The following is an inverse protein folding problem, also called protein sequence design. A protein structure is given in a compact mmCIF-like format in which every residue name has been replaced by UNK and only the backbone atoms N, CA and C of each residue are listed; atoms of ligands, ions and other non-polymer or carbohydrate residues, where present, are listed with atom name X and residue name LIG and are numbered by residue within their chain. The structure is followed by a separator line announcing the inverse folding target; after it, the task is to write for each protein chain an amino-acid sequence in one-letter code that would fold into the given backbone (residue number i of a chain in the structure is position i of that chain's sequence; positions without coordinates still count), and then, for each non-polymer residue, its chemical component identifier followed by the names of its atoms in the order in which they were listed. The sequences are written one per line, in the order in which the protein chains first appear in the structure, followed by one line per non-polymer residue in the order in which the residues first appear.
data_IF_448646742081
#
_entry.id   IF_448646742081
#
_cell.length_a   1.000
_cell.length_b   1.000
_cell.length_c   1.000
_cell.angle_alpha   90.00
_cell.angle_beta   90.00
_cell.angle_gamma   90.00
#
_symmetry.space_group_name_H-M   'P 1'
#
loop_
_entity.id
_entity.type
_entity.pdbx_description
1 polymer ?
#
# COMPACT_ATOMS: atom_id res chain seq x y z
N UNK A 1 -52.67 -18.32 -10.63
CA UNK A 1 -52.54 -18.33 -11.79
C UNK A 1 -50.97 -17.90 -11.98
N UNK A 2 -50.12 -18.33 -12.25
CA UNK A 2 -48.97 -18.11 -12.71
C UNK A 2 -48.09 -17.48 -13.55
N UNK A 3 -48.22 -15.65 -13.73
CA UNK A 3 -48.42 -15.23 -15.00
C UNK A 3 -46.80 -15.71 -16.00
N UNK A 4 -45.90 -16.60 -15.21
CA UNK A 4 -44.67 -16.69 -15.68
C UNK A 4 -44.76 -18.17 -16.68
N UNK A 5 -45.34 -18.72 -17.14
CA UNK A 5 -45.28 -20.30 -17.79
C UNK A 5 -45.64 -19.34 -19.14
N UNK A 6 -46.05 -18.74 -19.64
CA UNK A 6 -46.59 -18.75 -21.19
C UNK A 6 -45.67 -17.60 -21.99
N UNK A 7 -44.77 -17.40 -21.40
CA UNK A 7 -43.68 -16.06 -21.28
C UNK A 7 -42.64 -17.39 -22.52
N UNK A 8 -42.01 -17.93 -21.23
CA UNK A 8 -41.00 -19.10 -21.51
C UNK A 8 -41.25 -20.11 -22.50
N UNK A 9 -42.29 -20.61 -22.68
CA UNK A 9 -43.20 -21.63 -23.54
C UNK A 9 -43.05 -20.99 -25.41
N UNK A 10 -43.56 -19.80 -25.13
CA UNK A 10 -43.39 -18.86 -26.28
C UNK A 10 -41.95 -18.90 -27.09
N UNK A 11 -41.42 -18.64 -25.81
CA UNK A 11 -39.68 -18.53 -26.17
C UNK A 11 -38.74 -19.22 -26.46
N UNK A 12 -39.20 -20.56 -26.00
CA UNK A 12 -38.71 -21.82 -26.17
C UNK A 12 -38.95 -22.71 -27.27
N UNK A 13 -40.82 -22.05 -27.91
CA UNK A 13 -41.07 -22.99 -29.20
C UNK A 13 -40.34 -21.57 -30.29
N UNK A 14 -39.82 -20.90 -30.29
CA UNK A 14 -38.95 -19.97 -31.16
C UNK A 14 -37.68 -20.29 -31.17
N UNK A 15 -37.07 -20.13 -29.95
CA UNK A 15 -35.68 -20.75 -29.89
C UNK A 15 -35.04 -21.82 -29.91
N UNK A 16 -35.93 -22.75 -29.72
CA UNK A 16 -35.44 -24.57 -29.60
C UNK A 16 -35.96 -24.77 -30.71
N UNK A 17 -37.27 -24.85 -31.18
CA UNK A 17 -38.22 -25.41 -32.00
C UNK A 17 -37.44 -25.11 -33.45
N UNK A 18 -37.84 -23.53 -33.25
CA UNK A 18 -37.26 -22.64 -34.54
C UNK A 18 -35.97 -22.16 -35.17
N UNK A 19 -35.51 -22.36 -34.08
CA UNK A 19 -34.19 -21.52 -34.55
C UNK A 19 -32.68 -22.38 -33.88
N UNK A 20 -33.33 -23.61 -33.11
CA UNK A 20 -32.44 -24.87 -33.06
C UNK A 20 -31.11 -24.54 -32.02
N UNK A 21 -31.80 -23.95 -30.93
CA UNK A 21 -31.48 -23.91 -29.48
C UNK A 21 -31.57 -25.05 -28.63
N UNK A 22 -30.65 -25.70 -28.15
CA UNK A 22 -30.91 -26.40 -26.69
C UNK A 22 -31.22 -26.01 -25.34
N UNK A 23 -32.67 -26.55 -25.22
CA UNK A 23 -33.09 -26.64 -23.79
C UNK A 23 -31.99 -26.99 -22.83
N UNK A 24 -31.18 -26.66 -21.95
CA UNK A 24 -30.61 -26.73 -21.29
C UNK A 24 -30.81 -25.91 -19.49
N UNK A 25 -29.97 -27.30 -18.02
CA UNK A 25 -29.99 -26.05 -17.20
C UNK A 25 -28.69 -25.32 -17.10
N UNK A 26 -29.11 -24.19 -17.22
CA UNK A 26 -27.93 -23.45 -17.40
C UNK A 26 -26.80 -23.60 -16.04
N UNK A 27 -26.97 -24.21 -14.94
CA UNK A 27 -26.46 -24.12 -14.49
C UNK A 27 -25.46 -25.69 -13.71
N UNK A 28 -26.06 -26.44 -15.11
CA UNK A 28 -25.21 -28.02 -14.84
C UNK A 28 -23.99 -27.60 -16.21
N UNK A 29 -23.85 -26.73 -16.69
CA UNK A 29 -22.99 -26.83 -18.04
C UNK A 29 -22.73 -25.45 -17.76
N UNK A 30 -21.88 -24.22 -16.78
CA UNK A 30 -22.03 -23.16 -16.93
C UNK A 30 -21.16 -22.34 -17.90
N UNK A 31 -20.33 -22.79 -18.66
CA UNK A 31 -19.48 -22.93 -19.94
C UNK A 31 -19.91 -22.98 -21.06
N UNK A 32 -21.04 -23.31 -21.41
CA UNK A 32 -21.97 -23.82 -22.38
C UNK A 32 -23.00 -22.75 -22.63
N UNK A 33 -22.58 -21.37 -23.72
CA UNK A 33 -22.95 -20.49 -24.58
C UNK A 33 -23.75 -20.23 -25.52
N UNK A 34 -23.21 -21.21 -26.87
CA UNK A 34 -23.21 -21.37 -27.79
C UNK A 34 -25.28 -22.10 -27.99
N UNK A 35 -25.91 -21.10 -28.11
CA UNK A 35 -27.15 -21.88 -28.87
C UNK A 35 -27.81 -22.62 -27.71
N UNK A 36 -27.87 -22.08 -26.40
CA UNK A 36 -28.41 -22.81 -25.20
C UNK A 36 -29.76 -21.76 -24.96
N UNK A 37 -30.64 -22.63 -24.28
CA UNK A 37 -31.95 -21.55 -23.85
C UNK A 37 -31.82 -22.40 -22.41
N UNK A 38 -32.58 -21.63 -21.23
CA UNK A 38 -33.03 -22.62 -20.13
C UNK A 38 -33.44 -21.17 -19.37
N UNK A 39 -34.05 -21.71 -18.34
CA UNK A 39 -34.35 -20.88 -17.03
C UNK A 39 -33.10 -19.99 -16.31
N UNK A 40 -33.48 -18.27 -16.43
CA UNK A 40 -32.00 -17.76 -15.51
C UNK A 40 -32.02 -18.21 -14.43
N UNK A 41 -31.19 -18.63 -13.40
CA UNK A 41 -30.89 -19.18 -12.00
C UNK A 41 -30.77 -17.57 -11.12
N UNK A 42 -31.98 -17.48 -10.94
CA UNK A 42 -31.70 -16.46 -9.53
C UNK A 42 -31.63 -17.24 -7.73
N UNK A 43 -30.99 -16.58 -7.54
CA UNK A 43 -30.86 -16.88 -6.25
C UNK A 43 -32.33 -16.18 -5.21
N UNK A 44 -32.86 -16.91 -5.10
CA UNK A 44 -34.13 -16.70 -3.99
C UNK A 44 -34.12 -17.85 -2.61
N UNK A 45 -34.52 -17.04 -1.65
CA UNK A 45 -34.17 -18.00 -0.78
C UNK A 45 -35.80 -17.14 0.05
N UNK A 46 -36.96 -18.53 0.39
CA UNK A 46 -37.89 -17.96 0.62
C UNK A 46 -38.80 -16.62 0.07
N UNK A 47 -38.56 -16.51 -1.01
CA UNK A 47 -39.45 -15.40 -1.43
C UNK A 47 -38.24 -14.19 -2.10
N UNK A 48 -37.39 -13.91 -1.05
CA UNK A 48 -36.46 -13.21 -1.71
C UNK A 48 -35.19 -12.99 -1.84
N UNK A 49 -34.66 -12.07 -2.47
CA UNK A 49 -33.24 -12.18 -3.21
C UNK A 49 -32.01 -12.37 -2.48
N UNK A 50 -31.43 -13.61 -2.91
CA UNK A 50 -30.29 -14.24 -1.58
C UNK A 50 -29.48 -13.53 -2.02
N UNK A 51 -29.17 -12.40 -2.28
CA UNK A 51 -27.78 -11.33 -2.12
C UNK A 51 -27.26 -11.21 -0.89
N UNK A 52 -26.53 -10.05 -0.62
CA UNK A 52 -25.72 -9.97 0.69
C UNK A 52 -26.19 -9.59 1.70
N UNK A 53 -27.85 -9.82 1.63
CA UNK A 53 -28.63 -9.49 2.64
C UNK A 53 -28.70 -10.97 3.52
N UNK A 54 -28.63 -12.00 3.02
CA UNK A 54 -28.49 -13.20 4.02
C UNK A 54 -27.36 -13.35 5.09
N UNK A 55 -27.75 -12.80 5.84
CA UNK A 55 -26.43 -12.88 7.10
C UNK A 55 -25.72 -14.54 7.27
N UNK A 56 -26.92 -15.51 7.28
CA UNK A 56 -26.83 -17.19 7.50
C UNK A 56 -26.22 -17.49 6.45
N UNK A 57 -25.41 -16.92 5.56
CA UNK A 57 -24.61 -17.38 4.07
C UNK A 57 -23.15 -16.17 4.03
N UNK A 58 -23.01 -15.50 4.93
CA UNK A 58 -21.36 -14.77 5.35
C UNK A 58 -20.62 -15.74 4.84
N UNK A 59 -19.50 -15.59 4.95
CA UNK A 59 -18.22 -16.11 5.10
C UNK A 59 -17.90 -15.06 6.00
N UNK A 60 -17.62 -15.52 7.33
CA UNK A 60 -17.23 -14.48 8.21
C UNK A 60 -15.64 -15.02 8.66
N UNK A 61 -14.83 -14.22 8.02
CA UNK A 61 -13.67 -14.09 7.96
C UNK A 61 -12.75 -13.11 8.87
N UNK A 62 -12.66 -13.43 10.17
CA UNK A 62 -12.98 -12.43 11.03
C UNK A 62 -10.80 -11.52 10.90
N UNK A 63 -9.70 -11.93 10.03
CA UNK A 63 -8.60 -11.61 9.74
C UNK A 63 -8.35 -10.60 8.81
N UNK A 64 -9.66 -10.59 7.89
CA UNK A 64 -9.89 -9.40 6.80
C UNK A 64 -9.82 -8.23 7.35
N UNK A 65 -8.73 -7.14 7.07
CA UNK A 65 -8.78 -6.01 7.15
C UNK A 65 -7.73 -6.09 8.58
N UNK A 66 -7.48 -6.82 9.60
CA UNK A 66 -6.42 -6.95 10.32
C UNK A 66 -5.37 -6.49 10.08
N UNK A 67 -4.49 -6.03 11.00
CA UNK A 67 -2.66 -6.34 10.94
C UNK A 67 -2.26 -5.73 9.86
N UNK A 68 -3.09 -4.26 9.30
CA UNK A 68 -3.07 -3.41 8.26
C UNK A 68 -1.70 -2.59 8.61
N UNK A 69 -0.96 -2.37 7.48
CA UNK A 69 0.18 -1.82 7.98
C UNK A 69 0.47 -0.98 6.76
N UNK A 70 1.28 -0.12 7.35
CA UNK A 70 1.95 1.05 6.49
C UNK A 70 3.31 2.02 6.70
N UNK A 71 4.36 1.98 6.26
CA UNK A 71 5.38 2.93 7.06
C UNK A 71 5.28 4.35 7.69
N UNK A 72 5.65 4.44 8.92
CA UNK A 72 5.27 5.69 9.25
C UNK A 72 6.71 6.81 8.65
N UNK A 73 6.37 8.06 8.36
CA UNK A 73 7.07 8.72 7.43
C UNK A 73 6.92 9.99 8.29
N UNK A 74 8.86 10.29 8.59
CA UNK A 74 9.04 11.69 8.88
C UNK A 74 10.17 12.46 7.55
N UNK A 75 9.68 13.65 7.56
CA UNK A 75 10.41 14.59 6.74
C UNK A 75 11.85 15.43 7.34
N UNK A 76 12.89 14.95 7.25
CA UNK A 76 14.15 16.16 7.82
C UNK A 76 14.60 16.84 6.71
N UNK A 77 14.30 18.13 6.73
CA UNK A 77 15.00 18.98 5.85
C UNK A 77 16.13 19.73 6.19
N UNK A 78 17.42 19.42 5.40
CA UNK A 78 18.36 19.39 5.25
C UNK A 78 19.18 20.65 3.88
N UNK A 79 19.82 21.19 4.98
CA UNK A 79 21.07 22.53 3.78
C UNK A 79 22.62 21.76 3.65
N UNK A 80 23.21 22.39 2.56
CA UNK A 80 24.47 22.47 2.55
C UNK A 80 24.95 22.69 1.34
N UNK A 81 26.44 23.83 1.44
CA UNK A 81 26.73 24.54 0.40
C UNK A 81 26.68 23.83 -1.17
N UNK A 82 27.18 22.73 -1.11
CA UNK A 82 27.63 22.08 -1.92
C UNK A 82 25.74 21.40 -3.09
N UNK A 83 24.96 21.84 -2.32
CA UNK A 83 23.45 21.33 -2.61
C UNK A 83 22.62 22.24 -4.06
N UNK A 84 22.81 21.58 -5.03
CA UNK A 84 21.72 21.98 -6.23
C UNK A 84 20.31 21.11 -6.24
N UNK A 85 19.47 21.62 -5.99
CA UNK A 85 18.05 20.86 -5.66
C UNK A 85 17.76 21.45 -7.28
N UNK A 86 16.91 20.17 -7.28
CA UNK A 86 16.16 19.75 -8.52
C UNK A 86 14.97 19.70 -8.15
N UNK A 87 13.92 20.33 -8.17
CA UNK A 87 12.40 20.71 -8.48
C UNK A 87 11.76 19.87 -9.99
N UNK A 88 10.90 19.06 -10.17
CA UNK A 88 10.02 18.91 -11.53
C UNK A 88 9.07 19.55 -11.70
N UNK A 89 8.93 20.82 -12.87
CA UNK A 89 8.15 21.46 -13.18
C UNK A 89 7.32 20.53 -14.30
N UNK A 90 5.91 20.18 -14.16
CA UNK A 90 5.28 19.86 -15.81
C UNK A 90 4.58 20.79 -16.37
N UNK A 91 4.11 21.79 -15.77
CA UNK A 91 3.54 22.67 -16.19
C UNK A 91 4.86 24.07 -16.53
N UNK A 92 6.07 24.26 -16.34
CA UNK A 92 6.91 24.94 -16.64
C UNK A 92 8.40 24.30 -16.69
N UNK A 93 8.23 23.07 -17.50
CA UNK A 93 9.92 22.55 -17.68
C UNK A 93 10.90 23.23 -17.93
N UNK A 94 12.10 23.32 -17.49
CA UNK A 94 13.58 24.10 -17.57
C UNK A 94 13.64 23.00 -18.80
N UNK A 95 13.97 24.04 -20.28
CA UNK A 95 13.78 23.89 -21.72
C UNK A 95 14.86 22.82 -22.21
N UNK A 96 15.91 22.94 -21.75
CA UNK A 96 16.94 21.91 -22.02
C UNK A 96 16.80 20.83 -21.24
N UNK A 97 16.21 20.57 -20.00
CA UNK A 97 15.73 19.00 -19.49
C UNK A 97 15.11 18.40 -20.23
N UNK A 98 13.30 19.15 -20.64
CA UNK A 98 12.73 18.66 -21.27
C UNK A 98 13.24 18.43 -22.98
N UNK A 99 14.12 18.57 -23.65
CA UNK A 99 14.22 18.24 -24.82
C UNK A 99 15.51 17.20 -24.46
N UNK A 100 15.93 17.46 -23.82
CA UNK A 100 16.70 15.52 -22.96
C UNK A 100 15.59 14.73 -23.11
N UNK A 101 14.92 15.10 -22.24
CA UNK A 101 13.88 13.65 -21.72
C UNK A 101 13.10 13.25 -23.24
N UNK A 102 12.70 14.34 -24.09
CA UNK A 102 12.23 13.95 -25.15
C UNK A 102 12.65 13.46 -26.07
N UNK A 103 13.45 14.09 -26.39
CA UNK A 103 14.57 13.35 -27.91
C UNK A 103 15.63 12.19 -27.28
N UNK A 104 15.97 12.06 -25.58
CA UNK A 104 16.90 10.98 -25.96
C UNK A 104 16.99 10.41 -24.41
N UNK A 105 15.74 10.51 -23.97
CA UNK A 105 14.92 9.80 -22.82
C UNK A 105 16.35 9.99 -21.58
N UNK A 106 16.85 10.88 -21.79
CA UNK A 106 18.28 11.31 -20.10
C UNK A 106 17.70 12.94 -19.78
N UNK A 107 18.28 13.35 -18.85
CA UNK A 107 18.66 14.33 -18.14
C UNK A 107 18.05 14.00 -17.18
N UNK A 108 17.32 15.08 -16.19
CA UNK A 108 16.53 15.16 -14.87
C UNK A 108 15.11 14.29 -14.99
N UNK A 109 14.48 14.36 -16.43
CA UNK A 109 13.32 13.79 -16.00
C UNK A 109 13.50 12.38 -16.43
N UNK A 110 14.62 11.33 -16.66
CA UNK A 110 14.82 10.38 -16.67
C UNK A 110 14.19 9.90 -14.86
N UNK A 111 14.55 10.31 -14.43
CA UNK A 111 14.63 9.72 -12.62
C UNK A 111 13.56 10.50 -11.99
N UNK A 112 13.31 9.67 -10.74
CA UNK A 112 12.47 10.44 -9.90
C UNK A 112 13.00 11.54 -9.19
N UNK A 113 12.81 12.07 -8.13
CA UNK A 113 13.05 12.76 -7.33
C UNK A 113 14.55 12.06 -6.32
N UNK A 114 13.64 10.96 -6.22
CA UNK A 114 14.84 10.13 -4.76
C UNK A 114 16.32 10.37 -5.48
N UNK A 115 17.33 10.62 -5.26
CA UNK A 115 18.39 10.68 -5.50
C UNK A 115 19.11 9.41 -4.60
N UNK A 116 18.70 9.38 -3.46
CA UNK A 116 19.83 8.07 -2.69
C UNK A 116 18.94 7.16 -1.44
N UNK A 117 19.38 6.06 -1.43
CA UNK A 117 18.49 5.06 -0.12
C UNK A 117 19.61 4.78 0.73
N UNK A 118 19.13 4.42 1.66
CA UNK A 118 20.14 3.96 2.55
C UNK A 118 19.22 3.16 3.75
N UNK A 119 19.70 1.96 4.18
CA UNK A 119 19.16 0.80 5.53
C UNK A 119 19.77 0.86 6.27
N UNK A 120 19.10 0.89 7.84
CA UNK A 120 19.45 0.33 8.83
C UNK A 120 18.87 -0.75 10.01
N UNK A 121 19.28 -1.64 10.79
CA UNK A 121 18.79 -2.48 11.69
C UNK A 121 18.76 -1.86 13.26
N UNK A 122 17.40 -2.01 13.87
CA UNK A 122 17.51 -0.95 15.26
C UNK A 122 17.20 -2.89 16.23
N UNK A 123 18.25 -3.27 17.05
CA UNK A 123 18.16 -4.36 17.79
C UNK A 123 17.34 -4.14 18.76
N UNK A 124 16.50 -4.84 19.21
CA UNK A 124 15.45 -5.06 20.12
C UNK A 124 14.76 -5.58 21.27
N UNK A 125 16.54 -5.73 21.98
CA UNK A 125 17.02 -6.78 22.59
C UNK A 125 16.24 -8.51 22.96
N UNK A 126 15.48 -8.35 22.13
CA UNK A 126 14.66 -9.92 22.37
C UNK A 126 15.69 -11.12 20.88
N UNK A 127 16.29 -10.42 20.63
CA UNK A 127 16.95 -11.21 19.11
C UNK A 127 16.43 -10.35 17.98
N UNK A 128 14.92 -10.01 17.96
CA UNK A 128 14.75 -9.24 16.99
C UNK A 128 14.96 -7.84 16.39
N UNK A 129 14.89 -7.30 15.66
CA UNK A 129 15.78 -6.16 14.93
C UNK A 129 14.08 -5.24 14.00
N UNK A 130 14.16 -3.95 14.09
CA UNK A 130 13.42 -2.89 13.86
C UNK A 130 13.86 -2.84 12.39
N UNK A 131 13.53 -2.82 11.04
CA UNK A 131 14.21 -1.88 10.22
C UNK A 131 13.67 -0.45 9.81
N UNK A 132 14.69 0.17 9.74
CA UNK A 132 14.61 1.56 9.07
C UNK A 132 15.37 1.61 7.51
N UNK A 133 14.45 2.39 6.90
CA UNK A 133 15.25 2.74 5.50
C UNK A 133 14.96 4.38 5.65
N UNK A 134 16.03 5.07 5.11
CA UNK A 134 16.17 6.26 4.41
C UNK A 134 16.03 6.91 2.86
N UNK A 135 15.60 7.98 2.77
CA UNK A 135 16.04 8.33 0.94
C UNK A 135 15.82 9.60 0.99
N UNK A 136 16.87 9.85 0.34
CA UNK A 136 17.08 11.94 0.17
C UNK A 136 16.72 12.28 -1.19
N UNK A 137 15.52 12.88 -1.12
CA UNK A 137 14.71 13.90 -2.76
C UNK A 137 15.71 14.60 -3.01
N UNK A 138 15.70 15.21 -4.11
CA UNK A 138 16.49 15.81 -4.97
C UNK A 138 16.00 17.61 -4.50
N UNK A 139 15.16 17.82 -3.82
CA UNK A 139 14.84 19.31 -3.26
C UNK A 139 14.37 19.06 -1.71
N UNK A 140 14.31 20.07 -1.16
CA UNK A 140 13.84 19.90 -0.23
C UNK A 140 11.84 19.73 0.30
N UNK A 141 11.15 20.16 1.25
CA UNK A 141 9.73 20.17 0.96
C UNK A 141 9.11 21.27 1.89
N UNK A 142 8.33 21.94 1.66
CA UNK A 142 7.33 22.48 2.39
C UNK A 142 8.32 23.98 2.49
N UNK A 143 7.83 24.19 3.64
CA UNK A 143 8.83 25.73 4.08
C UNK A 143 10.20 25.90 3.68
N UNK A 144 10.87 24.81 3.28
CA UNK A 144 12.05 24.50 2.78
C UNK A 144 12.43 24.25 1.11
N UNK A 145 12.23 25.15 0.55
CA UNK A 145 12.50 24.97 -1.18
C UNK A 145 13.38 25.92 -1.23
N UNK A 146 14.68 25.87 -0.77
CA UNK A 146 15.86 26.83 -1.23
C UNK A 146 16.34 25.91 -2.55
N UNK A 147 17.41 26.57 -2.91
CA UNK A 147 17.98 25.82 -4.13
C UNK A 147 19.61 25.00 -3.40
N UNK A 148 19.61 25.21 -2.50
CA UNK A 148 20.07 24.06 -1.58
C UNK A 148 20.02 23.38 -0.12
N UNK A 149 18.70 23.06 -0.64
CA UNK A 149 17.85 21.94 0.57
C UNK A 149 17.38 20.87 -0.44
N UNK A 150 17.40 19.75 0.36
CA UNK A 150 16.85 18.32 0.49
C UNK A 150 16.49 17.76 1.33
N UNK A 151 15.03 17.15 0.76
CA UNK A 151 14.47 16.04 2.24
C UNK A 151 14.72 15.00 2.28
N UNK A 152 15.48 14.57 3.36
CA UNK A 152 15.95 13.08 4.18
C UNK A 152 14.18 12.62 4.78
N UNK A 153 14.16 11.32 4.09
CA UNK A 153 12.57 11.09 4.53
C UNK A 153 13.68 9.72 5.71
N UNK A 154 12.78 9.44 6.49
CA UNK A 154 12.98 8.08 7.51
C UNK A 154 11.72 7.84 7.43
N UNK A 155 11.83 6.32 7.10
CA UNK A 155 10.89 4.97 7.22
C UNK A 155 11.14 4.17 8.58
N UNK A 156 9.81 4.21 9.57
CA UNK A 156 10.29 2.63 10.17
C UNK A 156 9.77 1.41 9.06
N UNK A 157 10.11 0.45 8.85
CA UNK A 157 9.75 -0.73 8.21
C UNK A 157 9.60 -1.88 8.99
N UNK A 158 9.82 -3.22 8.14
CA UNK A 158 10.17 -4.72 8.72
C UNK A 158 10.08 -4.76 10.00
N UNK A 159 9.41 -5.04 10.78
CA UNK A 159 9.46 -5.27 12.69
C UNK A 159 9.31 -4.43 13.53
N UNK A 160 8.41 -3.29 12.95
CA UNK A 160 7.12 -2.73 13.89
C UNK A 160 6.44 -3.28 14.52
N UNK A 161 6.10 -2.89 15.48
CA UNK A 161 5.04 -3.32 16.52
C UNK A 161 3.82 -2.92 16.05
N UNK A 162 3.52 -1.53 16.03
CA UNK A 162 2.75 -1.39 15.60
C UNK A 162 1.61 -1.79 14.20
N UNK A 163 0.38 -1.91 14.54
CA UNK A 163 -0.34 -2.25 12.70
C UNK A 163 -1.46 -2.12 13.34
N UNK A 164 -2.58 -1.61 12.06
CA UNK A 164 -3.90 -1.25 12.23
C UNK A 164 -4.77 -2.76 11.96
N UNK A 165 -6.36 -1.61 11.31
CA UNK A 165 -6.74 -2.79 10.57
C UNK A 165 -7.62 -1.51 9.32
N UNK A 166 -8.28 -1.88 8.19
CA UNK A 166 -9.01 -1.37 7.42
C UNK A 166 -10.26 -1.22 8.35
N UNK A 167 -10.90 0.18 8.06
CA UNK A 167 -12.09 0.47 8.56
C UNK A 167 -12.98 0.98 7.36
N UNK A 168 -14.17 0.89 7.00
CA UNK A 168 -15.16 1.50 5.91
C UNK A 168 -15.71 2.42 6.35
N UNK A 169 -15.33 4.16 6.13
CA UNK A 169 -16.05 4.70 6.41
C UNK A 169 -17.40 4.58 6.08
N UNK A 170 -18.94 4.98 7.27
CA UNK A 170 -19.95 5.34 7.29
C UNK A 170 -20.52 6.00 6.37
N UNK A 171 -20.11 6.72 5.42
CA UNK A 171 -20.33 7.16 3.83
C UNK A 171 -20.92 6.44 2.85
N UNK A 172 -22.02 7.41 1.99
CA UNK A 172 -22.67 6.34 0.57
C UNK A 172 -21.37 5.60 0.45
N UNK A 173 -19.77 5.73 -0.08
CA UNK A 173 -19.05 5.28 -0.78
C UNK A 173 -18.51 3.83 -0.25
N UNK A 174 -19.03 3.70 1.48
CA UNK A 174 -17.48 2.99 1.95
C UNK A 174 -16.34 2.91 2.14
N UNK A 175 -16.13 4.36 1.61
CA UNK A 175 -14.79 4.49 1.30
C UNK A 175 -13.82 3.87 2.72
N UNK A 176 -12.73 2.64 2.08
CA UNK A 176 -11.69 2.10 2.62
C UNK A 176 -10.82 3.08 3.20
N UNK A 177 -10.58 2.83 4.70
CA UNK A 177 -8.75 3.59 5.08
C UNK A 177 -8.27 2.97 6.02
N UNK A 178 -7.48 3.36 6.71
CA UNK A 178 -6.53 2.81 7.89
C UNK A 178 -7.66 3.61 9.36
N UNK A 179 -7.25 2.22 10.22
CA UNK A 179 -7.88 2.61 11.90
C UNK A 179 -7.08 4.18 12.10
N UNK A 180 -7.43 4.97 13.13
CA UNK A 180 -6.94 5.25 13.83
C UNK A 180 -5.51 4.82 14.61
N UNK A 181 -4.32 5.82 14.70
CA UNK A 181 -2.92 5.03 15.48
C UNK A 181 -2.43 4.29 14.84
N UNK A 182 -2.52 3.90 13.66
CA UNK A 182 -1.97 2.96 12.55
C UNK A 182 -0.43 2.86 12.73
N UNK A 183 0.57 4.28 12.83
CA UNK A 183 1.71 4.45 13.60
C UNK A 183 1.82 5.07 14.95
N UNK A 184 2.92 4.51 15.05
CA UNK A 184 3.59 4.25 16.92
C UNK A 184 2.28 4.08 18.07
N UNK A 185 1.25 3.20 18.05
CA UNK A 185 0.81 2.93 18.59
C UNK A 185 1.44 2.26 19.88
N UNK A 186 2.56 0.98 19.57
CA UNK A 186 3.72 0.60 20.47
C UNK A 186 4.42 2.00 20.57
N UNK A 187 4.79 2.71 21.61
CA UNK A 187 6.17 3.64 21.65
C UNK A 187 7.14 3.55 21.62
N UNK A 188 7.50 1.74 21.77
CA UNK A 188 8.99 0.92 21.29
C UNK A 188 9.25 1.87 19.90
N UNK A 189 8.49 1.54 18.95
CA UNK A 189 8.33 1.73 17.22
C UNK A 189 9.02 3.15 16.96
N UNK A 190 8.46 4.41 18.00
CA UNK A 190 9.20 5.85 17.73
C UNK A 190 10.53 6.09 18.62
N UNK A 191 10.70 5.21 19.76
CA UNK A 191 12.02 5.39 20.18
C UNK A 191 13.01 4.74 19.55
N UNK A 192 12.85 3.50 18.97
CA UNK A 192 13.72 3.25 17.96
C UNK A 192 14.36 3.74 16.53
N UNK A 193 13.17 4.48 16.45
CA UNK A 193 13.38 5.03 14.69
C UNK A 193 14.17 6.60 15.52
N UNK A 194 13.89 7.13 16.63
CA UNK A 194 14.32 8.22 16.90
C UNK A 194 15.78 7.99 17.33
N UNK A 195 16.00 7.04 18.02
CA UNK A 195 17.52 6.71 18.41
C UNK A 195 18.21 6.66 16.96
N UNK A 196 17.78 5.63 16.13
CA UNK A 196 18.39 5.64 14.89
C UNK A 196 18.60 7.25 14.58
N UNK A 197 17.69 7.69 14.22
CA UNK A 197 17.75 9.46 13.69
C UNK A 197 19.39 10.02 14.38
N UNK A 198 18.84 9.77 15.90
CA UNK A 198 19.90 10.37 16.97
C UNK A 198 21.07 10.11 16.71
N UNK A 199 21.28 8.87 16.15
CA UNK A 199 22.56 8.42 15.98
C UNK A 199 23.60 8.94 14.69
N UNK A 200 22.38 8.82 13.71
CA UNK A 200 23.12 9.42 12.64
C UNK A 200 23.64 10.80 12.46
N UNK A 201 22.58 11.69 13.20
CA UNK A 201 22.71 12.98 13.51
C UNK A 201 24.09 13.44 14.20
N UNK A 202 24.99 12.19 14.84
CA UNK A 202 25.88 12.55 15.66
C UNK A 202 27.31 12.85 14.66
N UNK A 203 27.00 12.22 13.25
CA UNK A 203 27.71 12.64 11.89
C UNK A 203 27.47 13.41 11.55
N UNK A 204 26.81 14.22 11.69
CA UNK A 204 26.72 15.54 10.98
C UNK A 204 27.76 16.59 11.73
N UNK A 205 28.32 17.96 10.98
CA UNK A 205 28.80 18.86 11.49
C UNK A 205 27.96 19.61 12.38
N UNK A 206 29.14 20.33 13.34
CA UNK A 206 28.05 21.18 14.20
C UNK A 206 27.49 22.22 13.49
N UNK A 207 25.76 22.65 13.90
CA UNK A 207 25.41 23.86 13.21
C UNK A 207 23.73 23.98 13.38
N UNK A 208 23.58 24.91 13.06
CA UNK A 208 22.05 25.99 13.23
C UNK A 208 21.35 26.42 11.50
N UNK A 209 20.44 26.57 11.65
CA UNK A 209 19.97 27.22 10.55
C UNK A 209 20.39 28.44 10.09
N UNK A 210 20.88 29.51 11.48
CA UNK A 210 21.43 30.62 11.77
C UNK A 210 22.83 30.57 11.21
N UNK A 211 23.32 29.01 11.76
CA UNK A 211 24.93 29.26 11.56
C UNK A 211 25.27 27.91 10.78
N UNK A 212 25.31 27.67 9.41
CA UNK A 212 25.12 26.14 8.86
C UNK A 212 26.43 26.14 8.68
N UNK A 213 26.58 24.49 8.43
CA UNK A 213 28.39 24.34 8.21
C UNK A 213 28.84 24.52 7.15
N UNK A 214 29.90 24.50 7.25
CA UNK A 214 30.36 25.26 5.93
C UNK A 214 31.04 24.17 5.52
N UNK A 215 31.25 22.93 5.52
CA UNK A 215 31.51 21.83 4.81
C UNK A 215 30.12 20.82 5.62
N UNK A 216 29.08 19.78 4.99
CA UNK A 216 28.65 18.87 4.85
C UNK A 216 26.90 19.71 5.04
N UNK A 217 26.01 19.12 5.91
CA UNK A 217 24.96 19.22 6.11
C UNK A 217 24.41 19.55 7.19
N UNK A 218 23.54 20.68 7.15
CA UNK A 218 22.81 21.40 8.37
C UNK A 218 21.29 21.10 8.32
N UNK A 219 21.13 20.38 9.85
CA UNK A 219 19.71 20.27 9.65
C UNK A 219 18.56 21.70 9.68
N UNK A 220 17.22 21.79 9.84
CA UNK A 220 16.56 22.83 9.49
C UNK A 220 15.43 22.66 10.29
N UNK A 221 14.71 21.56 10.32
CA UNK A 221 13.31 21.62 10.83
C UNK A 221 13.17 20.92 12.24
N UNK A 222 14.74 19.71 12.45
CA UNK A 222 15.12 19.35 13.56
C UNK A 222 16.77 19.11 13.97
N UNK A 223 16.65 20.17 14.84
CA UNK A 223 17.93 20.45 15.66
C UNK A 223 19.18 19.67 15.50
N UNK A 224 20.11 19.73 15.17
CA UNK A 224 21.35 18.93 15.05
C UNK A 224 21.61 17.95 16.72
N UNK A 225 21.27 18.44 17.20
CA UNK A 225 22.01 18.42 18.90
C UNK A 225 20.44 18.05 19.40
N UNK A 226 19.43 17.51 18.88
CA UNK A 226 18.48 17.06 19.37
C UNK A 226 18.68 16.01 20.68
N UNK A 227 17.97 15.65 21.68
CA UNK A 227 17.64 14.35 21.96
C UNK A 227 17.07 13.18 21.77
N UNK A 228 17.13 12.45 21.95
CA UNK A 228 16.12 11.15 21.32
C UNK A 228 14.37 11.19 22.25
N UNK A 229 14.62 11.78 23.09
CA UNK A 229 13.06 12.22 23.52
C UNK A 229 12.49 13.49 22.16
N UNK A 230 13.30 14.32 22.51
CA UNK A 230 13.08 15.50 20.90
C UNK A 230 12.87 14.93 19.81
N UNK A 231 13.16 14.04 19.42
CA UNK A 231 13.63 13.65 18.16
C UNK A 231 11.73 12.33 17.84
N UNK A 232 12.10 12.17 19.30
CA UNK A 232 10.27 11.12 19.28
C UNK A 232 9.68 11.80 19.40
N UNK A 233 9.09 12.47 20.19
CA UNK A 233 8.52 13.96 19.94
C UNK A 233 8.16 14.63 18.89
N UNK A 234 8.84 14.95 17.91
CA UNK A 234 9.19 15.03 16.74
C UNK A 234 7.98 14.12 15.83
N UNK A 235 8.48 13.12 15.87
CA UNK A 235 8.41 11.92 14.66
C UNK A 235 6.84 11.07 14.98
N UNK A 236 6.59 11.64 16.40
CA UNK A 236 4.90 11.03 16.77
C UNK A 236 4.03 11.87 16.88
N UNK A 237 4.20 12.84 16.45
CA UNK A 237 3.27 14.09 16.67
C UNK A 237 2.96 14.88 14.92
N UNK A 238 1.70 14.64 14.89
CA UNK A 238 1.10 14.79 13.49
C UNK A 238 1.46 16.58 13.17
N UNK A 239 2.31 16.41 12.05
CA UNK A 239 2.71 17.65 11.37
C UNK A 239 2.81 17.93 9.83
N UNK A 240 3.41 18.81 8.81
CA UNK A 240 3.28 18.48 7.94
C UNK A 240 4.33 17.67 7.32
N UNK A 241 5.52 17.31 8.23
CA UNK A 241 7.06 16.92 8.25
C UNK A 241 6.98 15.15 8.71
N UNK A 242 5.74 15.15 9.78
CA UNK A 242 5.89 13.84 10.50
C UNK A 242 4.46 13.06 10.58
N UNK A 243 4.04 11.95 10.47
CA UNK A 243 3.02 10.99 11.25
C UNK A 243 2.36 11.12 9.23
N UNK A 244 2.95 11.03 8.76
CA UNK A 244 2.55 10.76 7.14
C UNK A 244 2.22 9.57 6.69
N UNK A 245 1.14 8.65 6.14
CA UNK A 245 1.60 7.90 4.68
C UNK A 245 2.42 7.81 3.78
N UNK A 246 3.23 6.89 3.55
CA UNK A 246 3.48 6.68 2.11
C UNK A 246 3.25 5.83 1.45
N UNK A 247 1.75 5.10 1.37
CA UNK A 247 0.90 4.42 0.99
C UNK A 247 1.74 3.10 0.19
N UNK A 248 2.49 2.91 1.25
CA UNK A 248 3.09 1.28 1.32
C UNK A 248 2.00 0.49 1.97
N UNK A 249 0.89 0.24 2.08
CA UNK A 249 -0.21 -0.37 2.67
C UNK A 249 0.06 -2.14 2.01
N UNK A 250 -0.06 -2.54 3.41
CA UNK A 250 0.08 -3.99 3.16
C UNK A 250 -0.50 -4.66 4.70
N UNK A 251 -0.29 -6.29 4.35
CA UNK A 251 -1.07 -6.96 5.65
C UNK A 251 -2.02 -6.96 5.58
N UNK A 252 -3.30 -6.08 5.11
CA UNK A 252 -4.88 -6.77 5.38
C UNK A 252 -4.84 -8.00 5.24
N UNK A 253 -4.80 -8.93 4.67
CA UNK A 253 -4.87 -10.00 4.48
C UNK A 253 -4.16 -11.15 4.29
N UNK A 254 -3.20 -11.25 5.45
CA UNK A 254 -1.76 -11.84 5.46
C UNK A 254 -1.81 -13.09 5.66
N UNK A 255 -0.79 -13.93 4.86
CA UNK A 255 -0.84 -15.36 4.68
C UNK A 255 -0.30 -16.06 5.99
N UNK A 256 -1.56 -17.10 6.38
CA UNK A 256 -1.07 -18.04 7.88
C UNK A 256 -2.45 -17.12 8.16
N UNK A 257 -3.24 -16.31 7.88
CA UNK A 257 -4.47 -15.29 8.69
C UNK A 257 -5.77 -15.56 8.09
N UNK A 258 -5.29 -14.94 7.15
CA UNK A 258 -6.98 -14.07 5.86
C UNK A 258 -6.56 -15.45 4.95
N UNK A 259 -5.45 -15.60 4.28
CA UNK A 259 -5.14 -16.66 3.10
C UNK A 259 -4.19 -17.71 4.09
N UNK A 260 -4.21 -18.92 3.37
CA UNK A 260 -3.30 -20.23 3.24
C UNK A 260 -1.95 -20.07 2.70
N UNK A 261 -1.35 -21.14 2.86
CA UNK A 261 -0.13 -20.75 1.92
C UNK A 261 -0.14 -20.81 0.51
N UNK A 262 -0.99 -21.32 -0.33
CA UNK A 262 -1.24 -21.10 -2.14
C UNK A 262 -2.27 -20.14 -1.77
N UNK A 263 -2.25 -18.57 -1.10
CA UNK A 263 -3.20 -17.72 -1.07
C UNK A 263 -4.52 -18.30 -1.34
N UNK A 264 -5.10 -19.07 -1.23
CA UNK A 264 -6.82 -19.53 -1.01
C UNK A 264 -7.28 -18.79 0.24
N UNK A 265 -8.52 -17.79 0.38
CA UNK A 265 -8.70 -17.24 1.50
C UNK A 265 -9.82 -19.11 2.14
N UNK A 266 -8.98 -18.35 3.65
CA UNK A 266 -9.24 -19.24 4.51
C UNK A 266 -10.87 -19.63 4.40
N UNK A 267 -11.63 -20.56 4.98
CA UNK A 267 -13.07 -20.83 4.26
C UNK A 267 -13.86 -20.81 2.92
N UNK A 268 -12.81 -20.70 1.86
CA UNK A 268 -13.06 -20.75 0.69
C UNK A 268 -12.44 -22.19 -0.15
N UNK A 269 -13.55 -22.14 -1.12
CA UNK A 269 -13.34 -23.34 -2.08
C UNK A 269 -11.90 -23.10 -3.11
N UNK A 270 -12.04 -21.81 -3.73
CA UNK A 270 -11.54 -20.76 -4.90
C UNK A 270 -11.64 -19.13 -5.09
N UNK A 271 -11.80 -19.49 -4.01
CA UNK A 271 -11.33 -17.45 -3.49
C UNK A 271 -10.05 -17.29 -3.14
N UNK A 272 -8.77 -16.66 -4.59
CA UNK A 272 -7.83 -16.18 -3.87
C UNK A 272 -7.14 -15.03 -3.99
N UNK A 273 -6.42 -14.61 -3.15
CA UNK A 273 -5.95 -13.11 -2.92
C UNK A 273 -4.59 -12.79 -3.50
N UNK A 274 -4.14 -11.84 -4.34
CA UNK A 274 -2.38 -11.85 -4.77
C UNK A 274 -2.29 -10.67 -4.76
N UNK A 275 -1.85 -9.89 -3.69
CA UNK A 275 -1.73 -8.53 -3.60
C UNK A 275 -0.91 -8.05 -2.50
N UNK A 276 -0.52 -6.67 -2.16
CA UNK A 276 0.15 -6.33 -1.10
C UNK A 276 -0.71 -6.95 0.54
N UNK A 277 -1.65 -7.27 0.39
CA UNK A 277 -2.78 -7.70 1.44
C UNK A 277 -2.24 -8.37 2.55
N UNK A 278 -1.41 -9.63 1.26
CA UNK A 278 -1.20 -10.95 1.81
C UNK A 278 0.63 -10.53 2.55
N UNK A 279 1.00 -9.88 2.49
CA UNK A 279 2.58 -9.67 2.74
C UNK A 279 2.79 -9.01 4.24
N UNK A 280 3.36 -9.74 4.94
CA UNK A 280 4.23 -9.00 5.56
C UNK A 280 5.30 -7.76 5.26
N UNK A 281 5.11 -6.96 6.31
CA UNK A 281 6.28 -5.14 6.28
C UNK A 281 7.14 -5.70 5.90
N UNK A 282 7.58 -5.15 4.56
CA UNK A 282 8.93 -5.66 3.74
C UNK A 282 9.79 -4.34 4.44
N UNK A 283 11.06 -4.49 4.49
CA UNK A 283 12.28 -3.51 4.89
C UNK A 283 12.53 -2.64 3.62
N UNK A 284 11.87 -2.30 2.68
CA UNK A 284 12.26 -1.91 1.38
C UNK A 284 10.75 -1.10 0.70
N UNK A 285 10.64 -0.37 0.14
CA UNK A 285 9.38 -0.13 -1.18
C UNK A 285 8.48 -1.32 -1.68
N UNK A 286 7.18 -1.41 -0.93
CA UNK A 286 6.92 -2.74 -1.61
C UNK A 286 6.81 -3.68 -2.51
N UNK A 287 6.93 -2.63 -3.80
CA UNK A 287 6.25 -2.87 -5.44
C UNK A 287 7.21 -4.10 -5.70
N UNK A 288 8.37 -4.31 -5.82
CA UNK A 288 8.91 -5.25 -6.10
C UNK A 288 9.15 -6.77 -5.02
N UNK A 289 8.74 -6.56 -4.02
CA UNK A 289 8.37 -7.52 -3.08
C UNK A 289 7.07 -8.07 -3.58
N UNK A 290 6.16 -7.34 -3.47
CA UNK A 290 4.53 -7.31 -4.05
C UNK A 290 4.48 -7.92 -5.70
N UNK A 291 5.62 -7.99 -7.16
CA UNK A 291 5.84 -8.71 -8.14
C UNK A 291 6.49 -10.14 -7.66
N UNK A 292 6.82 -10.07 -6.89
CA UNK A 292 7.55 -11.77 -6.55
C UNK A 292 6.69 -12.53 -5.52
N UNK A 293 5.76 -11.69 -4.80
CA UNK A 293 4.71 -12.64 -4.39
C UNK A 293 3.91 -12.59 -5.41
N UNK A 294 3.31 -12.13 -6.30
CA UNK A 294 2.28 -12.47 -7.86
C UNK A 294 2.83 -13.20 -8.49
N UNK A 295 3.88 -13.22 -8.82
CA UNK A 295 4.64 -14.43 -9.56
C UNK A 295 4.97 -15.76 -8.71
N UNK A 296 5.06 -15.56 -7.96
CA UNK A 296 5.30 -16.78 -6.71
C UNK A 296 3.70 -17.49 -6.61
N UNK A 297 2.75 -16.36 -6.39
CA UNK A 297 1.34 -16.83 -5.81
C UNK A 297 0.34 -17.39 -7.13
N UNK A 298 0.51 -17.10 -8.18
CA UNK A 298 0.36 -17.42 -9.22
C UNK A 298 1.29 -18.89 -10.01
N UNK A 299 2.43 -19.18 -9.87
CA UNK A 299 2.27 -20.69 -9.79
C UNK A 299 1.81 -21.51 -8.41
N UNK A 300 1.89 -21.33 -7.21
CA UNK A 300 1.00 -21.91 -6.39
C UNK A 300 -0.54 -22.06 -6.90
N UNK A 301 -0.87 -21.08 -7.88
CA UNK A 301 -2.46 -21.22 -7.78
C UNK A 301 -2.81 -22.36 -8.58
N UNK A 302 -2.07 -22.04 -10.03
CA UNK A 302 -1.93 -23.22 -10.98
C UNK A 302 -1.47 -24.75 -10.33
N UNK A 303 -0.01 -24.69 -9.79
CA UNK A 303 -0.58 -26.04 -9.04
C UNK A 303 -2.01 -26.81 -8.10
N UNK A 304 -2.74 -25.66 -7.73
CA UNK A 304 -3.80 -26.61 -7.31
C UNK A 304 -5.36 -26.39 -7.89
N UNK A 305 -5.17 -25.92 -9.16
CA UNK A 305 -5.73 -25.77 -10.27
C UNK A 305 -6.20 -26.84 -11.05
N UNK A 306 -7.01 -27.73 -10.37
CA UNK A 306 -7.76 -29.16 -10.62
C UNK A 306 -8.48 -29.75 -9.78
#
# INVERSE_FOLDING_TARGET
MFLGYSGYEAAEKWLVDAAGFSNVSLNDDPDNKDKVFGRPAYNYIDGQRGGPYDSSKWMVNPEVGKGLFDNPNTFIELSGPTIESYAHSYTDPVSTDRDLYLQSRSGPYSFASQTSVFFGYVPQGNGSKLGVQGTIDSSGFSGFNGNNTITLNIYGTSGLYSSGHVVLASDKNFTAGPSDNIYYADPRDGQSIATFIHDIFQALPESTPESPAEEGLTPLNLARNSTVEQIYTYITTPSEYAVGSVSHWSSSCRIGKCVDADTKVIGTQNIHVIDASILSPLSVNPQFGIMVAAEKGAERLLATWG
#
